data_IF_465193361307
#
_entry.id   IF_465193361307
#
_cell.length_a   1.000
_cell.length_b   1.000
_cell.length_c   1.000
_cell.angle_alpha   90.00
_cell.angle_beta   90.00
_cell.angle_gamma   90.00
#
_symmetry.space_group_name_H-M   'P 1'
#
loop_
_entity.id
_entity.type
_entity.pdbx_description
1 polymer ?
#
# COMPACT_ATOMS: atom_id res chain seq x y z
N UNK A 1 11.41 0.31 -16.43
CA UNK A 1 10.83 0.25 -15.03
C UNK A 1 9.70 1.46 -15.11
N UNK A 2 8.60 1.58 -15.03
CA UNK A 2 7.01 2.03 -15.33
C UNK A 2 6.54 2.08 -13.53
N UNK A 3 7.33 2.64 -12.98
CA UNK A 3 5.98 2.29 -11.33
C UNK A 3 4.70 3.06 -11.84
N UNK A 4 3.69 2.34 -11.70
CA UNK A 4 2.26 2.99 -12.23
C UNK A 4 1.22 3.55 -10.70
N UNK A 5 1.49 4.72 -10.46
CA UNK A 5 0.84 5.41 -9.43
C UNK A 5 -1.13 4.91 -9.64
N UNK A 6 -1.15 3.81 -8.32
CA UNK A 6 -2.59 4.09 -7.94
C UNK A 6 -3.28 4.67 -7.21
N UNK A 7 -2.30 4.90 -6.00
CA UNK A 7 -2.90 6.13 -4.53
C UNK A 7 -1.97 6.79 -4.42
N UNK A 8 -1.97 8.14 -4.44
CA UNK A 8 -1.05 9.42 -3.35
C UNK A 8 -1.77 9.98 -2.86
N UNK A 9 -1.69 9.65 -1.29
CA UNK A 9 -2.33 10.59 -0.35
C UNK A 9 -0.34 10.93 0.44
N UNK A 10 -0.80 12.24 1.38
CA UNK A 10 0.07 12.53 2.52
C UNK A 10 1.04 11.26 3.04
N UNK A 11 0.57 10.69 3.42
CA UNK A 11 0.79 9.39 4.63
C UNK A 11 0.71 7.62 3.72
N UNK A 12 0.35 7.99 2.64
CA UNK A 12 -0.22 6.65 1.59
C UNK A 12 0.41 7.08 0.49
N UNK A 13 1.13 6.02 -0.19
CA UNK A 13 0.96 5.82 -1.81
C UNK A 13 0.62 4.44 -1.85
N UNK A 14 0.39 4.00 -3.25
CA UNK A 14 -0.01 2.84 -3.34
C UNK A 14 0.43 2.71 -4.86
N UNK A 15 1.87 1.81 -5.30
CA UNK A 15 2.28 1.87 -7.14
C UNK A 15 2.63 0.57 -7.14
N UNK A 16 1.87 0.29 -8.78
CA UNK A 16 1.74 -1.05 -9.13
C UNK A 16 3.94 -1.23 -9.96
N UNK A 17 4.42 -2.48 -9.74
CA UNK A 17 5.46 -3.01 -10.75
C UNK A 17 4.85 -3.48 -11.53
N UNK A 18 5.00 -2.98 -12.89
CA UNK A 18 4.52 -3.63 -14.40
C UNK A 18 5.58 -4.93 -14.52
N UNK A 19 6.32 -4.83 -14.41
CA UNK A 19 7.93 -6.09 -14.39
C UNK A 19 8.24 -7.03 -13.77
N UNK A 20 7.97 -6.81 -12.19
CA UNK A 20 7.68 -7.93 -11.28
C UNK A 20 6.19 -7.95 -10.82
N UNK A 21 5.23 -7.60 -11.42
CA UNK A 21 3.69 -8.22 -11.09
C UNK A 21 3.73 -7.70 -9.79
N UNK A 22 4.22 -6.82 -8.73
CA UNK A 22 4.25 -6.68 -7.38
C UNK A 22 3.33 -5.43 -7.42
N UNK A 23 2.78 -5.50 -6.28
CA UNK A 23 1.89 -4.03 -5.54
C UNK A 23 3.19 -2.78 -4.31
N UNK A 24 3.43 -2.40 -4.28
CA UNK A 24 3.95 -1.45 -3.43
C UNK A 24 3.81 -0.59 -2.70
N UNK A 25 2.95 -1.01 -1.55
CA UNK A 25 2.60 -0.22 -0.34
C UNK A 25 3.48 0.73 0.52
N UNK A 26 3.91 2.17 0.49
CA UNK A 26 4.19 2.91 0.64
C UNK A 26 3.48 3.88 1.97
N UNK A 27 4.10 3.37 3.15
CA UNK A 27 3.41 4.78 4.60
C UNK A 27 4.75 5.39 5.38
N UNK A 28 4.13 6.83 5.23
CA UNK A 28 4.84 7.49 6.12
C UNK A 28 4.27 7.92 7.30
N UNK A 29 5.30 8.24 8.37
CA UNK A 29 4.43 8.45 9.57
C UNK A 29 4.42 10.40 9.57
N UNK A 30 4.54 10.86 8.58
CA UNK A 30 4.31 12.36 8.68
C UNK A 30 5.59 13.12 9.58
N UNK A 31 6.12 13.19 9.94
CA UNK A 31 6.88 13.71 10.77
C UNK A 31 8.06 14.79 9.64
N UNK A 32 8.60 15.66 10.66
CA UNK A 32 9.48 16.34 9.81
C UNK A 32 10.87 15.70 9.27
N UNK A 33 11.17 14.58 9.51
CA UNK A 33 11.77 13.72 9.01
C UNK A 33 10.91 12.33 8.66
N UNK A 34 10.04 12.13 7.67
CA UNK A 34 9.35 11.06 7.69
C UNK A 34 10.40 9.86 7.64
N UNK A 35 9.73 8.62 8.29
CA UNK A 35 10.31 7.40 8.27
C UNK A 35 8.79 6.85 7.33
N UNK A 36 9.29 6.00 6.03
CA UNK A 36 9.02 5.53 5.01
C UNK A 36 9.24 3.72 5.54
N UNK A 37 8.29 3.09 5.43
CA UNK A 37 8.13 1.42 5.23
C UNK A 37 7.80 1.48 3.58
N UNK A 38 8.34 0.95 3.15
CA UNK A 38 7.77 0.46 1.57
C UNK A 38 7.27 -1.39 2.37
N UNK A 39 6.38 -1.45 1.53
CA UNK A 39 5.77 -3.14 1.87
C UNK A 39 5.71 -3.75 0.22
N UNK A 40 6.56 -4.63 -0.36
CA UNK A 40 6.11 -5.41 -1.53
C UNK A 40 5.05 -6.79 -1.47
N UNK A 41 3.63 -6.48 -2.08
CA UNK A 41 3.08 -7.44 -1.74
C UNK A 41 2.87 -8.26 -3.24
N UNK A 42 2.45 -9.04 -3.27
CA UNK A 42 2.20 -9.96 -4.03
C UNK A 42 0.82 -10.13 -4.14
N UNK A 43 0.06 -10.68 -5.44
CA UNK A 43 -1.68 -11.21 -5.74
C UNK A 43 -2.24 -11.27 -4.45
N UNK A 44 -1.62 -12.72 -3.93
CA UNK A 44 -2.61 -12.95 -2.58
C UNK A 44 -2.24 -12.76 -1.77
N UNK A 45 -0.98 -11.88 -1.27
CA UNK A 45 -0.97 -10.84 -0.02
C UNK A 45 -1.88 -9.82 -0.45
N UNK A 46 -2.10 -9.18 -1.36
CA UNK A 46 -3.21 -7.93 -1.73
C UNK A 46 -4.13 -8.70 -1.24
N UNK A 47 -4.61 -9.95 -1.91
CA UNK A 47 -6.07 -10.29 -1.19
C UNK A 47 -6.29 -10.55 0.32
N UNK A 48 -5.36 -11.12 0.89
CA UNK A 48 -5.18 -10.91 2.13
C UNK A 48 -5.49 -9.66 2.96
N UNK A 49 -4.46 -8.49 2.52
CA UNK A 49 -4.85 -7.37 2.89
C UNK A 49 -5.94 -6.62 2.56
N UNK A 50 -6.49 -6.56 1.51
CA UNK A 50 -8.17 -6.54 0.95
C UNK A 50 -9.56 -7.25 2.29
N UNK A 51 -9.11 -8.26 2.30
CA UNK A 51 -10.03 -8.80 3.22
C UNK A 51 -10.04 -8.15 5.15
N UNK A 52 -8.63 -8.12 5.46
CA UNK A 52 -8.61 -7.82 6.57
C UNK A 52 -8.52 -6.49 6.66
N UNK A 53 -8.30 -5.23 5.65
CA UNK A 53 -9.13 -3.96 5.91
C UNK A 53 -10.52 -3.94 5.90
N UNK A 54 -11.21 -4.80 5.30
CA UNK A 54 -12.82 -4.62 5.16
C UNK A 54 -12.99 -5.03 6.24
N UNK A 55 -12.53 -6.47 6.69
CA UNK A 55 -13.14 -6.93 8.52
C UNK A 55 -12.98 -5.47 9.71
N UNK A 56 -11.51 -4.75 9.57
CA UNK A 56 -11.28 -3.83 10.10
C UNK A 56 -12.66 -2.51 10.19
N UNK A 57 -13.01 -2.03 8.63
CA UNK A 57 -14.17 -1.27 8.15
C UNK A 57 -15.08 -1.36 8.94
N UNK A 58 -15.88 -3.04 8.48
CA UNK A 58 -16.93 -3.22 9.14
C UNK A 58 -17.06 -3.03 11.07
N UNK A 59 -16.11 -3.32 11.01
CA UNK A 59 -16.00 -2.98 13.28
C UNK A 59 -15.70 -1.82 13.63
N UNK A 60 -15.44 -0.85 12.44
CA UNK A 60 -15.31 0.61 13.25
C UNK A 60 -17.14 1.69 13.02
N UNK A 61 -17.71 0.78 12.19
CA UNK A 61 -18.77 1.67 11.74
C UNK A 61 -20.06 0.88 12.42
#
# INVERSE_FOLDING_TARGET
MTWIQVLDKENLSVKFDDKDEMALLEINDGGISPNYVTIRLNETEIDDLIEALQRIKQAIQ
#
